data_IF_372162486175
#
_entry.id   IF_372162486175
#
_cell.length_a   1.000
_cell.length_b   1.000
_cell.length_c   1.000
_cell.angle_alpha   90.00
_cell.angle_beta   90.00
_cell.angle_gamma   90.00
#
_symmetry.space_group_name_H-M   'P 1'
#
loop_
_entity.id
_entity.type
_entity.pdbx_description
1 polymer ?
#
# COMPACT_ATOMS: atom_id res chain seq x y z
N UNK A 1 -8.04 22.47 -2.51
CA UNK A 1 -6.47 22.04 -2.61
C UNK A 1 -5.24 22.14 -3.83
N UNK A 2 -6.25 22.31 -4.80
CA UNK A 2 -4.86 22.22 -6.04
C UNK A 2 -4.36 23.44 -6.58
N UNK A 3 -4.89 24.55 -5.77
CA UNK A 3 -4.38 26.18 -5.85
C UNK A 3 -2.89 25.93 -4.64
N UNK A 4 -3.11 25.20 -3.65
CA UNK A 4 -1.67 24.96 -2.89
C UNK A 4 -0.82 23.85 -3.32
N UNK A 5 -1.59 22.52 -4.28
CA UNK A 5 -0.29 21.88 -5.11
C UNK A 5 0.29 22.52 -6.16
N UNK A 6 -0.36 23.60 -6.67
CA UNK A 6 0.39 24.59 -7.24
C UNK A 6 1.42 25.40 -6.97
N UNK A 7 1.31 25.90 -5.39
CA UNK A 7 2.18 26.50 -4.36
C UNK A 7 3.25 25.40 -4.29
N UNK A 8 2.80 24.60 -4.28
CA UNK A 8 3.89 23.22 -3.58
C UNK A 8 4.78 22.88 -4.97
N UNK A 9 4.48 22.46 -6.47
CA UNK A 9 5.25 22.64 -6.87
C UNK A 9 5.80 24.00 -7.35
N UNK A 10 5.34 24.99 -7.56
CA UNK A 10 6.18 26.20 -7.56
C UNK A 10 7.36 26.59 -6.57
N UNK A 11 7.50 25.82 -5.39
CA UNK A 11 8.23 25.96 -4.35
C UNK A 11 8.87 24.92 -4.09
N UNK A 12 9.30 24.09 -5.08
CA UNK A 12 10.01 22.85 -5.14
C UNK A 12 11.16 22.64 -4.58
N UNK A 13 12.10 23.55 -5.09
CA UNK A 13 13.49 24.13 -5.12
C UNK A 13 13.65 24.79 -3.68
N UNK A 14 12.80 25.77 -3.19
CA UNK A 14 12.64 26.27 -1.64
C UNK A 14 12.13 25.67 -0.79
N UNK A 15 13.16 26.01 0.93
CA UNK A 15 12.32 25.17 2.04
C UNK A 15 10.93 26.08 2.04
N UNK A 16 10.05 26.00 1.86
CA UNK A 16 8.72 26.37 2.54
C UNK A 16 8.46 24.85 3.83
N UNK A 17 8.13 25.27 4.27
CA UNK A 17 7.66 24.28 5.39
C UNK A 17 6.36 24.06 5.80
N UNK A 18 6.11 22.84 5.83
CA UNK A 18 4.46 22.19 6.32
C UNK A 18 3.82 23.43 6.89
N UNK A 19 4.48 23.86 8.25
CA UNK A 19 3.63 24.77 8.99
C UNK A 19 3.32 26.04 8.14
N UNK A 20 3.85 26.62 7.19
CA UNK A 20 3.85 27.93 6.44
C UNK A 20 2.50 27.38 4.69
N UNK A 21 2.96 26.73 4.62
CA UNK A 21 1.92 25.66 3.67
C UNK A 21 0.51 25.87 4.86
N UNK A 22 0.60 25.08 5.50
CA UNK A 22 -0.82 24.98 6.14
C UNK A 22 -1.58 26.13 6.57
N UNK A 23 -0.80 27.12 6.87
CA UNK A 23 -1.05 28.91 7.43
C UNK A 23 -1.52 29.65 6.17
N UNK A 24 -1.08 28.91 5.13
CA UNK A 24 -1.05 29.74 3.76
C UNK A 24 -2.61 29.16 2.93
N UNK A 25 -2.80 27.75 3.74
CA UNK A 25 -4.19 26.98 3.26
C UNK A 25 -5.50 27.48 4.44
N UNK A 26 -5.31 28.37 5.22
CA UNK A 26 -6.04 28.77 6.31
C UNK A 26 -6.51 27.97 7.02
N UNK A 27 -5.37 26.35 7.47
CA UNK A 27 -5.17 25.52 8.35
C UNK A 27 -4.35 25.52 9.16
N UNK A 28 -5.19 24.59 10.53
CA UNK A 28 -3.66 24.26 11.38
C UNK A 28 -3.01 22.82 10.54
N UNK A 29 -1.98 22.75 10.85
CA UNK A 29 -1.02 22.07 10.23
C UNK A 29 -0.99 20.35 10.31
N UNK A 30 -1.63 20.17 10.98
CA UNK A 30 -2.40 18.80 11.12
C UNK A 30 -3.22 18.41 10.32
N UNK A 31 -3.97 19.33 10.18
CA UNK A 31 -5.31 19.75 9.12
C UNK A 31 -4.92 19.46 7.74
N UNK A 32 -4.14 20.32 7.76
CA UNK A 32 -3.18 20.43 6.33
C UNK A 32 -2.53 19.29 5.73
N UNK A 33 -1.94 18.90 6.32
CA UNK A 33 -1.08 17.79 6.39
C UNK A 33 -1.86 16.28 5.45
N UNK A 34 -2.96 16.60 6.49
CA UNK A 34 -3.82 15.81 6.19
C UNK A 34 -4.88 15.63 4.88
N UNK A 35 -5.50 16.71 4.81
CA UNK A 35 -6.39 17.17 3.43
C UNK A 35 -5.51 17.09 2.46
N UNK A 36 -3.96 17.44 2.47
CA UNK A 36 -2.95 16.88 1.50
C UNK A 36 -2.84 15.79 0.66
N UNK A 37 -2.40 14.66 1.77
CA UNK A 37 -2.51 13.19 1.52
C UNK A 37 -3.95 12.60 0.97
N UNK A 38 -4.51 13.37 1.76
CA UNK A 38 -6.01 12.50 0.72
C UNK A 38 -6.35 12.90 -0.24
N UNK A 39 -6.36 14.39 -0.50
CA UNK A 39 -6.65 15.07 -1.94
C UNK A 39 -5.36 14.26 -2.45
N UNK A 40 -4.29 14.10 -2.69
CA UNK A 40 -3.23 13.92 -3.52
C UNK A 40 -2.84 12.55 -3.68
N UNK A 41 -3.27 11.53 -2.65
CA UNK A 41 -3.14 10.32 -2.88
C UNK A 41 -1.60 9.45 -1.80
N UNK A 42 -0.58 10.83 -1.32
CA UNK A 42 0.15 10.69 -0.78
C UNK A 42 1.07 11.05 0.66
N UNK A 43 1.61 11.12 1.09
CA UNK A 43 2.08 12.51 2.38
C UNK A 43 2.53 13.20 1.95
N UNK A 44 2.92 14.81 2.19
CA UNK A 44 3.48 15.72 1.52
C UNK A 44 4.83 15.28 1.57
N UNK A 45 5.75 15.23 2.35
CA UNK A 45 7.19 14.88 2.25
C UNK A 45 7.38 13.97 1.23
N UNK A 46 6.63 12.75 0.88
CA UNK A 46 6.63 11.69 0.39
C UNK A 46 6.82 12.37 -1.04
N UNK A 47 5.66 13.28 -1.49
CA UNK A 47 4.81 14.03 -2.68
C UNK A 47 5.57 14.70 -2.70
N UNK A 48 6.53 15.73 -2.16
CA UNK A 48 7.54 17.04 -2.38
C UNK A 48 9.11 15.64 -2.81
N UNK A 49 9.40 14.64 -2.03
CA UNK A 49 10.94 13.60 -2.27
C UNK A 49 10.35 13.37 -4.16
N UNK A 50 9.28 12.91 -4.26
CA UNK A 50 9.16 12.42 -5.74
C UNK A 50 9.05 13.26 -6.73
N UNK A 51 8.32 14.48 -6.26
CA UNK A 51 8.45 15.61 -7.08
C UNK A 51 10.07 16.11 -7.73
N UNK A 52 10.82 16.41 -6.67
CA UNK A 52 12.26 16.49 -6.86
C UNK A 52 13.07 15.76 -7.29
N UNK A 53 12.64 14.39 -7.32
CA UNK A 53 13.19 13.76 -8.02
C UNK A 53 12.73 13.65 -9.49
N UNK A 54 11.75 13.91 -9.66
CA UNK A 54 11.23 14.06 -11.25
C UNK A 54 11.62 15.29 -11.87
N UNK A 55 11.98 16.53 -11.42
CA UNK A 55 12.45 17.40 -11.58
C UNK A 55 14.21 17.40 -11.81
N UNK A 56 14.90 16.94 -11.32
CA UNK A 56 16.15 16.58 -11.19
C UNK A 56 16.47 15.30 -12.36
N UNK A 57 15.56 14.47 -12.02
CA UNK A 57 16.07 13.68 -13.85
C UNK A 57 16.11 14.27 -14.66
N UNK A 58 15.10 15.22 -14.90
CA UNK A 58 14.59 15.88 -15.94
C UNK A 58 15.71 16.87 -16.40
N UNK A 59 16.57 17.27 -15.24
CA UNK A 59 17.11 18.62 -15.94
C UNK A 59 18.78 17.84 -15.79
N UNK A 60 19.01 16.80 -15.27
CA UNK A 60 20.08 15.41 -16.09
C UNK A 60 20.03 15.10 -17.05
N UNK A 61 18.43 14.79 -17.51
CA UNK A 61 18.14 14.53 -18.99
C UNK A 61 18.53 15.58 -20.32
N UNK A 62 18.93 17.28 -19.89
CA UNK A 62 18.54 18.52 -20.28
C UNK A 62 20.21 18.44 -20.33
N UNK A 63 21.22 18.05 -19.45
CA UNK A 63 22.61 18.30 -19.54
C UNK A 63 23.36 18.46 -18.36
N UNK A 64 22.51 19.16 -17.12
CA UNK A 64 22.95 19.51 -15.77
C UNK A 64 23.65 17.89 -15.10
N UNK A 65 24.95 18.94 -14.34
CA UNK A 65 25.71 17.63 -13.93
C UNK A 65 24.58 16.68 -12.66
N UNK A 66 24.58 15.77 -12.22
CA UNK A 66 23.62 15.02 -11.02
C UNK A 66 23.64 15.38 -9.70
N UNK A 67 25.65 15.83 -9.47
CA UNK A 67 25.43 17.18 -8.14
C UNK A 67 24.54 18.36 -8.27
N UNK A 68 24.71 19.06 -9.58
CA UNK A 68 24.15 20.62 -9.48
C UNK A 68 22.66 20.07 -9.35
N UNK A 69 21.72 19.01 -10.47
CA UNK A 69 20.35 18.87 -9.86
C UNK A 69 20.05 18.39 -8.90
N UNK A 70 20.65 17.24 -8.15
CA UNK A 70 20.51 17.08 -6.78
C UNK A 70 20.58 18.55 -5.82
N UNK A 71 21.68 19.10 -5.87
CA UNK A 71 21.54 20.67 -5.22
C UNK A 71 20.45 21.57 -5.35
N UNK A 72 20.10 21.07 -6.53
CA UNK A 72 19.02 22.99 -7.24
C UNK A 72 17.99 22.75 -6.45
N UNK A 73 17.61 20.95 -6.65
CA UNK A 73 16.08 20.60 -6.19
C UNK A 73 16.10 20.19 -4.63
N UNK A 74 16.91 20.65 -3.58
CA UNK A 74 16.85 21.06 -2.45
C UNK A 74 17.45 19.67 -1.97
N UNK A 75 17.84 18.77 -1.79
CA UNK A 75 18.64 17.78 -1.72
C UNK A 75 19.98 18.29 -0.78
N UNK A 76 20.73 17.62 0.12
CA UNK A 76 22.24 18.62 0.52
C UNK A 76 23.08 17.46 0.15
N UNK A 77 23.08 16.59 -0.32
CA UNK A 77 23.98 15.59 -1.05
C UNK A 77 23.55 14.99 -2.00
N UNK A 78 25.04 14.54 -3.01
CA UNK A 78 24.63 13.51 -3.93
C UNK A 78 23.86 12.12 -3.32
N UNK A 79 24.94 11.58 -2.54
CA UNK A 79 24.67 10.42 -1.39
C UNK A 79 22.49 10.48 -1.47
N UNK A 80 22.64 11.68 -0.46
CA UNK A 80 20.79 11.69 -0.27
C UNK A 80 20.28 11.53 -1.43
N UNK A 81 20.36 12.47 -2.06
CA UNK A 81 19.69 12.01 -3.93
C UNK A 81 19.79 10.68 -4.39
N UNK A 82 20.68 10.25 -4.34
CA UNK A 82 20.90 9.07 -5.02
C UNK A 82 20.19 7.91 -4.23
N UNK A 83 20.05 8.06 -2.92
CA UNK A 83 19.41 6.91 -1.77
C UNK A 83 17.71 7.17 -2.05
N UNK A 84 17.57 8.29 -1.91
CA UNK A 84 16.30 8.52 -2.53
C UNK A 84 15.63 8.32 -3.92
N UNK A 85 16.47 8.24 -4.84
CA UNK A 85 16.15 8.17 -6.22
C UNK A 85 16.08 6.75 -6.48
N UNK A 86 16.78 5.76 -5.84
CA UNK A 86 16.85 4.46 -6.04
C UNK A 86 15.76 3.77 -4.94
N UNK A 87 15.02 4.48 -3.85
CA UNK A 87 13.77 4.44 -2.77
C UNK A 87 13.25 4.69 -4.15
N UNK A 88 12.62 5.52 -4.58
CA UNK A 88 11.70 5.74 -5.57
C UNK A 88 11.39 5.28 -7.04
N UNK A 89 12.50 4.85 -7.51
CA UNK A 89 12.48 4.01 -8.72
C UNK A 89 13.01 3.00 -9.01
N UNK A 90 13.99 2.09 -7.94
CA UNK A 90 14.51 0.84 -7.90
C UNK A 90 15.82 1.11 -8.63
N UNK A 91 16.18 2.35 -9.21
CA UNK A 91 17.49 2.12 -9.74
C UNK A 91 18.35 2.77 -9.89
N UNK A 92 19.63 2.93 -10.38
CA UNK A 92 20.42 4.32 -10.39
C UNK A 92 19.95 5.52 -11.31
N UNK A 93 19.87 6.80 -10.90
CA UNK A 93 19.10 7.84 -12.30
C UNK A 93 20.23 7.77 -13.34
N UNK A 94 21.11 7.09 -13.35
CA UNK A 94 21.99 6.69 -15.15
C UNK A 94 21.29 5.56 -15.73
N UNK A 95 20.89 4.61 -15.09
CA UNK A 95 20.17 3.09 -15.34
C UNK A 95 18.86 3.40 -16.09
N UNK A 96 17.77 4.32 -14.94
CA UNK A 96 16.81 5.10 -15.52
C UNK A 96 16.61 5.78 -16.77
N UNK A 97 17.58 6.89 -16.65
CA UNK A 97 17.89 7.45 -18.34
C UNK A 97 17.75 6.56 -19.38
N UNK A 98 18.78 5.39 -19.09
CA UNK A 98 19.00 4.63 -20.61
C UNK A 98 17.54 3.66 -20.73
N UNK A 99 17.04 3.29 -19.86
CA UNK A 99 15.67 2.47 -19.87
C UNK A 99 14.53 3.40 -19.93
N UNK A 100 14.64 4.72 -20.11
CA UNK A 100 13.24 5.46 -19.58
C UNK A 100 12.66 6.52 -21.06
N UNK A 101 12.03 6.85 -21.21
CA UNK A 101 11.98 8.40 -21.79
C UNK A 101 11.67 9.31 -20.90
N UNK A 102 12.29 10.11 -20.48
CA UNK A 102 12.25 11.51 -19.53
C UNK A 102 11.12 12.25 -20.09
N UNK A 103 9.88 12.89 -20.01
CA UNK A 103 9.08 13.62 -19.83
C UNK A 103 9.39 14.85 -18.86
N UNK A 104 9.15 16.42 -18.88
CA UNK A 104 8.75 17.18 -18.45
C UNK A 104 7.46 17.10 -17.58
N UNK A 105 8.31 17.42 -16.23
CA UNK A 105 6.87 17.20 -14.84
C UNK A 105 5.61 18.12 -14.97
N UNK A 106 4.86 17.71 -15.06
CA UNK A 106 3.60 18.48 -15.32
C UNK A 106 3.13 18.69 -13.66
N UNK A 107 2.33 19.90 -13.36
CA UNK A 107 1.84 20.10 -12.00
C UNK A 107 0.67 19.31 -11.60
N UNK A 108 0.99 17.95 -10.79
CA UNK A 108 -0.09 16.83 -10.74
C UNK A 108 -1.74 17.33 -10.37
N UNK A 109 -2.71 16.74 -10.96
CA UNK A 109 -4.13 17.05 -10.32
C UNK A 109 -4.70 16.20 -9.27
N UNK A 110 -5.31 16.73 -8.19
CA UNK A 110 -5.87 15.83 -7.57
C UNK A 110 -6.74 14.65 -7.80
N UNK A 111 -6.14 13.61 -6.82
CA UNK A 111 -6.67 12.27 -6.67
C UNK A 111 -8.48 12.28 -7.23
N UNK A 112 -8.87 13.25 -6.53
CA UNK A 112 -10.52 13.34 -6.46
C UNK A 112 -11.00 13.75 -8.30
N UNK A 113 -10.26 14.71 -8.63
CA UNK A 113 -10.41 15.53 -9.66
C UNK A 113 -9.44 14.60 -10.78
N UNK A 114 -8.67 13.97 -10.74
CA UNK A 114 -8.52 13.04 -11.83
C UNK A 114 -9.40 11.88 -11.69
N UNK A 115 -9.59 11.25 -10.48
CA UNK A 115 -10.80 9.99 -11.06
C UNK A 115 -12.53 10.04 -11.01
N UNK A 116 -12.70 11.40 -11.12
CA UNK A 116 -13.85 12.52 -11.39
C UNK A 116 -13.97 12.66 -13.27
N UNK A 117 -12.32 12.14 -13.74
CA UNK A 117 -12.35 12.22 -15.02
C UNK A 117 -12.73 10.88 -15.84
N UNK A 118 -12.23 9.71 -14.82
CA UNK A 118 -12.89 8.35 -15.54
C UNK A 118 -14.42 8.21 -15.88
N UNK A 119 -15.04 8.09 -16.39
CA UNK A 119 -16.49 7.88 -16.62
C UNK A 119 -16.29 6.34 -17.11
N UNK A 120 -17.84 5.97 -17.49
CA UNK A 120 -17.72 4.36 -17.74
C UNK A 120 -16.91 4.15 -19.31
N UNK A 121 -17.43 5.63 -20.68
CA UNK A 121 -17.48 5.88 -21.99
C UNK A 121 -15.50 5.42 -21.40
N UNK A 122 -14.71 6.13 -20.84
CA UNK A 122 -13.37 6.07 -20.87
C UNK A 122 -12.54 4.43 -20.19
N UNK A 123 -13.51 3.66 -19.37
CA UNK A 123 -13.39 2.35 -19.15
C UNK A 123 -13.54 1.78 -20.64
N UNK A 124 -14.71 1.84 -21.41
CA UNK A 124 -14.80 1.09 -22.47
C UNK A 124 -13.69 1.58 -23.74
N UNK A 125 -13.47 2.92 -23.50
CA UNK A 125 -12.44 3.02 -24.43
C UNK A 125 -11.45 2.49 -24.14
N UNK A 126 -11.11 2.49 -22.70
CA UNK A 126 -9.47 1.60 -22.85
C UNK A 126 -9.44 0.05 -23.08
N UNK A 127 -10.68 -0.39 -22.54
CA UNK A 127 -10.83 -1.78 -23.24
C UNK A 127 -10.66 -2.56 -24.49
N UNK A 128 -11.03 -1.29 -25.19
CA UNK A 128 -10.97 -1.39 -26.50
C UNK A 128 -9.17 -2.06 -27.20
N UNK A 129 -8.16 -1.28 -26.56
CA UNK A 129 -6.93 -0.82 -26.46
C UNK A 129 -6.30 -2.65 -26.30
N UNK A 130 -7.33 -3.13 -25.62
CA UNK A 130 -6.61 -5.15 -25.59
C UNK A 130 -7.75 -5.95 -26.18
N UNK A 131 -7.98 -5.47 -27.46
CA UNK A 131 -9.20 -5.72 -28.44
C UNK A 131 -10.10 -6.45 -27.91
N UNK A 132 -10.68 -5.87 -26.92
CA UNK A 132 -12.17 -6.23 -25.91
C UNK A 132 -13.13 -5.32 -26.16
N UNK A 133 -14.45 -5.84 -25.98
CA UNK A 133 -15.90 -5.32 -26.46
C UNK A 133 -16.62 -5.99 -25.56
N UNK A 134 -16.58 -5.59 -24.09
CA UNK A 134 -17.09 -6.25 -23.00
C UNK A 134 -18.29 -5.50 -22.06
N UNK A 135 -19.52 -5.97 -21.80
CA UNK A 135 -19.64 -4.92 -20.81
C UNK A 135 -19.26 -4.81 -19.89
N UNK A 136 -19.49 -3.40 -19.50
CA UNK A 136 -18.59 -2.68 -18.17
C UNK A 136 -19.44 -2.73 -16.55
N UNK A 137 -19.28 -3.38 -15.45
CA UNK A 137 -20.13 -3.22 -14.36
C UNK A 137 -19.48 -2.65 -13.34
N UNK A 138 -20.51 -1.88 -12.55
CA UNK A 138 -19.06 -1.40 -10.85
C UNK A 138 -18.64 -2.07 -10.72
N UNK A 139 -17.63 -1.99 -9.82
CA UNK A 139 -16.72 -2.94 -8.73
C UNK A 139 -17.60 -2.73 -7.55
N UNK A 140 -18.50 -3.58 -6.58
CA UNK A 140 -18.79 -3.24 -5.32
C UNK A 140 -18.38 -4.22 -4.83
N UNK A 141 -17.74 -3.21 -3.22
CA UNK A 141 -17.18 -3.73 -2.06
C UNK A 141 -18.64 -4.09 -1.36
N UNK A 142 -18.19 -5.38 -0.26
CA UNK A 142 -19.52 -5.92 0.91
C UNK A 142 -19.63 -4.47 1.81
N UNK A 143 -18.97 -3.55 1.64
CA UNK A 143 -19.39 -2.34 2.37
C UNK A 143 -20.86 -1.72 1.64
N UNK A 144 -20.95 -1.40 0.21
CA UNK A 144 -21.75 -1.21 -0.31
C UNK A 144 -21.12 -0.38 -1.26
N UNK A 145 -19.63 -0.10 -0.72
CA UNK A 145 -18.77 1.27 -1.37
C UNK A 145 -18.49 0.53 -3.07
N UNK A 146 -18.47 1.70 -3.95
CA UNK A 146 -18.35 1.55 -5.42
C UNK A 146 -17.17 1.78 -5.47
N UNK A 147 -16.12 1.12 -6.53
CA UNK A 147 -15.04 1.58 -7.01
C UNK A 147 -15.21 2.75 -7.40
N UNK A 148 -14.30 3.76 -7.45
CA UNK A 148 -14.18 5.08 -8.66
C UNK A 148 -12.96 4.80 -9.61
N UNK A 149 -12.57 3.49 -9.14
CA UNK A 149 -10.86 3.13 -10.12
C UNK A 149 -10.93 1.66 -10.70
N UNK A 150 -12.21 1.59 -10.75
CA UNK A 150 -12.19 0.10 -11.55
C UNK A 150 -13.70 -0.43 -11.51
N UNK A 151 -13.59 -1.30 -12.73
CA UNK A 151 -14.64 -1.53 -13.31
C UNK A 151 -14.80 -3.38 -14.15
N UNK A 152 -15.60 -4.13 -13.60
CA UNK A 152 -15.66 -5.41 -13.95
C UNK A 152 -15.84 -5.11 -15.52
N UNK A 153 -15.05 -6.06 -16.25
CA UNK A 153 -15.33 -6.21 -17.87
C UNK A 153 -15.95 -7.51 -18.02
N UNK A 154 -17.03 -7.75 -18.68
CA UNK A 154 -17.70 -9.60 -18.37
C UNK A 154 -17.29 -9.68 -16.81
N UNK A 155 -17.56 -11.19 -17.10
CA UNK A 155 -17.16 -12.13 -16.00
C UNK A 155 -15.68 -12.43 -15.73
N UNK A 156 -14.64 -11.96 -15.90
CA UNK A 156 -13.67 -12.46 -16.25
C UNK A 156 -12.57 -11.79 -16.52
N UNK A 157 -12.54 -10.58 -16.24
CA UNK A 157 -11.48 -9.38 -16.28
C UNK A 157 -12.21 -8.65 -15.41
N UNK A 158 -10.97 -7.39 -14.79
CA UNK A 158 -11.11 -5.82 -14.55
C UNK A 158 -10.22 -5.21 -14.61
N UNK A 159 -10.60 -3.99 -15.13
CA UNK A 159 -9.98 -2.49 -15.57
C UNK A 159 -9.75 -1.68 -14.21
N UNK A 160 -8.09 -1.90 -13.81
CA UNK A 160 -8.44 -0.47 -12.47
C UNK A 160 -7.34 0.47 -13.16
N UNK A 161 -8.13 1.65 -12.90
CA UNK A 161 -6.77 2.71 -13.21
C UNK A 161 -6.39 3.35 -11.66
N UNK A 162 -4.61 3.49 -11.77
CA UNK A 162 -3.67 3.99 -10.65
C UNK A 162 -2.93 4.90 -11.55
N UNK A 163 -2.24 5.88 -10.28
CA UNK A 163 -1.49 6.96 -10.53
C UNK A 163 0.36 6.55 -10.61
N UNK A 164 0.17 4.99 -10.45
CA UNK A 164 1.63 4.47 -9.83
C UNK A 164 2.05 3.36 -11.31
N UNK A 165 2.38 3.45 -12.28
CA UNK A 165 2.87 2.90 -13.19
C UNK A 165 3.74 2.29 -12.76
N UNK A 166 5.08 2.36 -11.69
CA UNK A 166 6.01 1.78 -11.18
C UNK A 166 5.43 0.18 -10.23
N UNK A 167 4.32 0.42 -9.63
CA UNK A 167 3.96 -0.83 -8.78
C UNK A 167 3.20 -1.89 -9.70
N UNK A 168 2.79 -1.24 -11.04
CA UNK A 168 2.64 -2.46 -11.82
C UNK A 168 3.22 -3.47 -12.51
N UNK A 169 4.45 -3.04 -12.33
CA UNK A 169 5.49 -4.08 -12.91
C UNK A 169 5.29 -5.28 -11.54
N UNK A 170 5.96 -5.01 -10.92
CA UNK A 170 6.20 -6.12 -9.63
C UNK A 170 5.35 -6.61 -8.90
N UNK A 171 3.56 -5.83 -9.34
CA UNK A 171 2.43 -6.42 -9.20
C UNK A 171 2.24 -7.20 -10.34
N UNK A 172 2.30 -7.43 -11.23
CA UNK A 172 2.27 -8.30 -12.65
C UNK A 172 3.21 -9.35 -12.51
N UNK A 173 4.76 -9.68 -11.83
CA UNK A 173 5.64 -10.31 -11.98
C UNK A 173 5.03 -11.21 -11.08
N UNK A 174 4.91 -10.85 -9.76
CA UNK A 174 4.34 -10.89 -8.36
C UNK A 174 3.47 -12.14 -8.24
N UNK A 175 2.11 -11.43 -9.55
CA UNK A 175 1.08 -12.48 -9.61
C UNK A 175 1.19 -13.43 -10.83
N UNK A 176 1.80 -13.46 -11.38
CA UNK A 176 2.70 -14.18 -12.73
C UNK A 176 3.84 -15.63 -12.05
N UNK A 177 4.00 -15.28 -10.96
CA UNK A 177 5.41 -16.14 -10.06
C UNK A 177 4.22 -16.90 -9.08
N UNK A 178 3.31 -16.32 -8.37
CA UNK A 178 2.36 -17.00 -7.76
C UNK A 178 1.42 -18.12 -8.52
N UNK A 179 1.04 -17.35 -9.55
CA UNK A 179 0.01 -18.60 -10.63
C UNK A 179 0.79 -19.68 -11.17
N UNK A 180 2.34 -19.45 -11.59
CA UNK A 180 3.04 -20.62 -11.95
C UNK A 180 3.52 -21.67 -11.01
N UNK A 181 2.89 -21.33 -9.43
CA UNK A 181 3.68 -21.98 -8.35
C UNK A 181 2.01 -22.59 -7.75
N UNK A 182 1.14 -22.18 -8.48
CA UNK A 182 -0.33 -22.55 -7.80
C UNK A 182 -1.21 -22.33 -7.13
N UNK A 183 -0.69 -20.94 -6.28
CA UNK A 183 -1.34 -20.10 -5.71
C UNK A 183 -2.25 -19.15 -6.62
N UNK A 184 -3.52 -19.24 -5.99
CA UNK A 184 -4.30 -18.20 -6.59
C UNK A 184 -4.27 -16.48 -7.17
N UNK A 185 -4.10 -15.81 -8.37
CA UNK A 185 -3.82 -14.40 -8.04
C UNK A 185 -4.27 -14.04 -9.30
N UNK A 186 -4.88 -12.28 -8.77
CA UNK A 186 -4.96 -11.80 -9.99
C UNK A 186 -4.23 -11.41 -10.75
N UNK A 187 -4.14 -11.46 -12.37
CA UNK A 187 -2.63 -11.67 -13.35
C UNK A 187 -3.32 -10.39 -14.08
N UNK A 188 -2.09 -9.29 -14.91
CA UNK A 188 -2.37 -8.28 -15.88
C UNK A 188 -2.09 -9.06 -17.33
N UNK A 189 -3.15 -8.81 -17.84
CA UNK A 189 -2.99 -8.98 -19.41
C UNK A 189 -2.56 -7.70 -20.21
N UNK A 190 -1.42 -7.87 -20.50
CA UNK A 190 -0.27 -6.85 -21.43
C UNK A 190 -1.18 -6.42 -22.45
N UNK A 191 -1.00 -5.29 -22.85
CA UNK A 191 -1.17 -4.57 -24.44
C UNK A 191 -0.72 -5.38 -25.53
N UNK A 192 -1.20 -5.28 -26.64
CA UNK A 192 -0.70 -6.30 -28.00
C UNK A 192 0.81 -6.14 -27.92
N UNK A 193 0.92 -4.53 -27.71
CA UNK A 193 2.65 -3.92 -27.93
C UNK A 193 3.70 -4.09 -26.63
N UNK A 194 3.38 -5.25 -25.86
CA UNK A 194 3.83 -5.94 -24.48
C UNK A 194 3.73 -4.87 -23.66
N UNK A 195 3.02 -3.47 -23.59
CA UNK A 195 3.09 -2.86 -22.49
C UNK A 195 2.33 -3.62 -21.07
N UNK A 196 2.35 -3.48 -19.89
CA UNK A 196 1.55 -3.73 -19.08
C UNK A 196 0.46 -2.71 -18.16
N UNK A 197 0.16 -1.22 -18.83
CA UNK A 197 -0.56 -0.29 -18.97
C UNK A 197 -0.85 0.45 -19.64
N UNK A 198 -2.00 1.02 -19.67
CA UNK A 198 -2.50 2.16 -20.82
C UNK A 198 -2.33 3.65 -20.38
N UNK A 199 -1.77 4.60 -20.87
CA UNK A 199 -1.43 5.92 -20.25
C UNK A 199 -3.00 6.50 -20.71
N UNK A 200 -3.72 7.21 -19.86
CA UNK A 200 -4.84 7.54 -19.84
C UNK A 200 -4.45 9.03 -20.03
N UNK A 201 -3.22 9.84 -19.71
CA UNK A 201 -3.08 11.42 -19.83
C UNK A 201 -3.36 11.60 -17.92
N UNK A 202 -2.26 12.84 -17.75
CA UNK A 202 -2.17 13.29 -16.74
C UNK A 202 -1.75 12.52 -15.22
N UNK A 203 -1.06 11.42 -15.87
CA UNK A 203 -0.27 11.02 -14.74
C UNK A 203 -1.25 9.47 -14.04
N UNK A 204 -2.44 9.43 -15.15
CA UNK A 204 -2.87 7.77 -15.23
C UNK A 204 -2.95 7.13 -15.89
N UNK A 205 -2.78 5.21 -15.48
CA UNK A 205 -2.48 4.69 -16.31
C UNK A 205 -3.71 3.46 -15.79
N UNK A 206 -4.34 2.82 -16.98
CA UNK A 206 -4.99 1.89 -16.61
C UNK A 206 -4.06 0.55 -17.14
N UNK A 207 -4.90 -0.39 -15.88
CA UNK A 207 -4.83 -2.03 -16.26
C UNK A 207 -5.75 -2.72 -16.60
N UNK A 208 -5.31 -4.07 -17.43
CA UNK A 208 -6.60 -4.86 -17.45
C UNK A 208 -5.98 -6.36 -16.52
N UNK A 209 -7.26 -6.77 -15.72
CA UNK A 209 -6.44 -7.94 -14.73
C UNK A 209 -7.37 -9.31 -15.38
N UNK A 210 -7.08 -10.21 -15.14
CA UNK A 210 -7.91 -11.23 -15.01
C UNK A 210 -7.79 -11.53 -13.73
N UNK A 211 -9.53 -11.82 -13.74
CA UNK A 211 -9.88 -11.86 -11.73
C UNK A 211 -9.69 -13.49 -11.40
N UNK A 212 -9.47 -13.46 -10.07
CA UNK A 212 -9.61 -14.92 -9.51
C UNK A 212 -10.98 -15.04 -9.37
N UNK A 213 -11.56 -16.31 -9.97
CA UNK A 213 -13.01 -16.75 -9.87
C UNK A 213 -13.33 -17.32 -8.37
N UNK A 214 -14.39 -16.58 -7.64
CA UNK A 214 -14.62 -16.99 -6.29
C UNK A 214 -15.37 -16.15 -5.65
N UNK A 215 -15.34 -16.23 -4.08
CA UNK A 215 -16.15 -14.91 -3.79
C UNK A 215 -15.37 -14.15 -2.52
N UNK A 216 -15.27 -13.26 -2.49
CA UNK A 216 -14.53 -11.79 -1.42
C UNK A 216 -14.95 -12.51 0.20
N UNK A 217 -13.56 -12.77 0.69
CA UNK A 217 -13.64 -12.56 2.06
C UNK A 217 -14.51 -11.84 2.61
N UNK A 218 -15.39 -11.84 4.03
CA UNK A 218 -15.45 -10.61 4.66
C UNK A 218 -15.27 -11.04 6.15
N UNK A 219 -14.71 -10.04 6.86
CA UNK A 219 -14.51 -10.23 8.90
C UNK A 219 -15.41 -10.55 8.99
N UNK A 220 -16.73 -10.10 9.02
CA UNK A 220 -17.82 -10.91 9.75
C UNK A 220 -18.12 -12.42 9.04
N UNK A 221 -17.76 -12.99 8.20
CA UNK A 221 -18.38 -14.44 8.19
C UNK A 221 -16.71 -15.31 8.53
N UNK A 222 -15.32 -14.64 8.30
CA UNK A 222 -14.41 -14.62 9.68
C UNK A 222 -14.41 -15.13 10.89
N UNK A 223 -15.04 -13.90 11.36
CA UNK A 223 -15.55 -14.08 12.71
C UNK A 223 -16.23 -14.89 13.25
N UNK A 224 -17.29 -15.21 12.71
CA UNK A 224 -18.56 -16.37 12.65
C UNK A 224 -17.93 -17.93 12.67
N UNK A 225 -16.77 -17.70 11.79
CA UNK A 225 -16.07 -19.24 11.44
C UNK A 225 -14.47 -19.08 11.78
N UNK A 226 -14.36 -18.67 12.79
CA UNK A 226 -13.08 -18.34 13.50
C UNK A 226 -11.60 -19.16 12.87
N UNK A 227 -12.53 -20.76 12.80
CA UNK A 227 -11.23 -21.61 12.64
C UNK A 227 -10.99 -21.75 11.07
N UNK A 228 -11.71 -20.98 10.41
CA UNK A 228 -11.02 -20.69 8.64
C UNK A 228 -10.02 -19.77 8.95
N UNK A 229 -9.86 -19.23 9.86
CA UNK A 229 -8.07 -18.61 10.17
C UNK A 229 -6.54 -19.45 9.43
N UNK A 230 -6.74 -20.73 10.42
CA UNK A 230 -6.20 -21.87 9.41
C UNK A 230 -6.01 -21.96 8.32
N UNK A 231 -6.87 -21.92 7.20
CA UNK A 231 -6.78 -21.87 5.95
C UNK A 231 -6.24 -20.45 4.95
N UNK A 232 -6.55 -19.33 6.19
CA UNK A 232 -5.96 -18.31 5.43
C UNK A 232 -4.30 -18.26 5.73
N UNK A 233 -4.25 -18.44 6.68
CA UNK A 233 -2.68 -18.99 7.57
C UNK A 233 -2.06 -19.37 6.64
N UNK A 234 -2.06 -20.67 6.04
CA UNK A 234 -1.70 -21.56 5.46
C UNK A 234 -1.46 -21.12 4.08
N UNK A 235 -2.66 -20.22 3.48
CA UNK A 235 -2.39 -19.77 2.09
C UNK A 235 -1.33 -18.42 2.14
N UNK A 236 -1.15 -17.86 3.10
CA UNK A 236 -0.50 -16.89 3.33
C UNK A 236 1.20 -16.99 3.41
N UNK A 237 1.39 -18.52 4.04
CA UNK A 237 2.72 -18.97 4.07
C UNK A 237 2.85 -19.61 2.52
N UNK A 238 1.93 -20.33 1.96
CA UNK A 238 2.06 -20.85 0.16
C UNK A 238 2.20 -19.06 -0.68
N UNK A 239 1.99 -18.25 -0.13
CA UNK A 239 2.08 -17.18 -0.97
C UNK A 239 2.93 -16.53 -0.66
N UNK A 240 3.79 -16.69 0.42
CA UNK A 240 5.67 -16.51 0.75
C UNK A 240 6.12 -17.02 0.31
N UNK A 241 5.80 -18.01 0.06
CA UNK A 241 6.79 -19.47 -0.21
C UNK A 241 7.36 -19.47 -1.84
N UNK A 242 5.68 -19.01 -2.85
CA UNK A 242 5.91 -18.73 -3.85
C UNK A 242 6.43 -17.61 -4.62
N UNK A 243 6.11 -16.46 -3.27
CA UNK A 243 7.24 -15.40 -3.74
C UNK A 243 8.08 -15.12 -3.66
N UNK A 244 8.78 -15.92 -2.84
CA UNK A 244 10.03 -15.95 -2.22
C UNK A 244 11.47 -16.65 -4.27
N UNK A 245 10.02 -17.31 -4.99
CA UNK A 245 11.08 -17.35 -6.10
C UNK A 245 11.43 -16.16 -6.87
N UNK A 246 10.61 -14.90 -6.95
CA UNK A 246 10.15 -13.81 -7.45
C UNK A 246 12.42 -12.93 -7.32
N UNK A 247 12.98 -12.81 -8.63
CA UNK A 247 14.45 -12.65 -8.06
C UNK A 247 14.19 -11.19 -7.41
N UNK A 248 15.31 -11.01 -5.99
CA UNK A 248 15.44 -10.04 -5.25
C UNK A 248 15.42 -8.86 -5.75
N UNK A 249 16.13 -8.66 -7.00
CA UNK A 249 16.08 -6.96 -7.83
C UNK A 249 14.61 -6.34 -7.88
N UNK A 250 13.67 -7.03 -7.61
CA UNK A 250 12.34 -6.64 -8.04
C UNK A 250 11.46 -6.00 -7.07
N UNK A 251 12.19 -6.12 -5.48
CA UNK A 251 11.96 -5.26 -4.58
C UNK A 251 12.93 -4.95 -3.46
N UNK A 252 13.45 -3.70 -3.02
CA UNK A 252 14.51 -3.37 -2.19
C UNK A 252 13.57 -3.69 -0.77
N UNK A 253 14.68 -4.07 -0.18
CA UNK A 253 14.29 -4.24 1.28
C UNK A 253 14.13 -3.26 2.70
N UNK A 254 12.58 -2.91 2.69
CA UNK A 254 12.26 -1.81 3.62
C UNK A 254 12.24 -2.23 4.99
N UNK A 255 13.58 -2.34 6.08
CA UNK A 255 13.68 -3.07 7.46
C UNK A 255 12.39 -2.39 7.91
N UNK A 256 11.55 -3.16 8.69
CA UNK A 256 9.89 -2.81 9.07
C UNK A 256 10.13 -2.35 10.45
N UNK A 257 10.85 -2.29 10.71
CA UNK A 257 11.30 -0.80 12.14
C UNK A 257 11.98 -0.05 11.92
N UNK A 258 12.82 0.45 10.52
CA UNK A 258 13.03 1.35 10.19
C UNK A 258 11.87 2.57 9.60
N UNK A 259 11.00 1.40 8.54
CA UNK A 259 9.12 2.24 8.06
C UNK A 259 8.95 2.18 9.75
N UNK A 260 8.86 2.08 10.50
CA UNK A 260 7.81 1.92 11.88
C UNK A 260 8.56 3.11 12.54
N UNK A 261 10.11 3.55 12.73
CA UNK A 261 10.32 4.12 13.75
C UNK A 261 10.74 5.62 12.99
N UNK A 262 10.55 5.59 11.97
CA UNK A 262 11.20 6.64 10.82
C UNK A 262 10.17 7.18 10.18
N UNK A 263 8.92 6.61 10.35
CA UNK A 263 7.86 7.64 9.48
C UNK A 263 6.88 7.32 10.24
N UNK A 264 6.24 6.38 11.03
CA UNK A 264 4.79 6.33 11.52
C UNK A 264 4.93 6.88 13.24
N UNK A 265 5.86 6.52 13.99
CA UNK A 265 6.23 7.14 15.54
C UNK A 265 6.04 8.43 15.28
N UNK A 266 7.03 9.14 14.62
CA UNK A 266 6.73 10.92 14.10
C UNK A 266 5.32 11.35 13.91
N UNK A 267 4.23 10.45 13.01
CA UNK A 267 3.02 11.07 12.96
C UNK A 267 1.90 10.65 14.51
N UNK A 268 2.61 9.99 15.43
CA UNK A 268 1.38 9.46 16.49
C UNK A 268 1.81 10.26 17.47
N UNK A 269 2.96 11.31 17.34
CA UNK A 269 3.20 11.33 18.91
C UNK A 269 1.99 12.59 19.20
N UNK A 270 1.33 13.38 18.54
CA UNK A 270 0.59 13.72 19.39
C UNK A 270 -0.66 13.08 19.59
N UNK A 271 -0.98 11.87 19.73
CA UNK A 271 -2.01 11.44 19.93
C UNK A 271 -1.68 10.19 21.11
N UNK A 272 -0.76 9.83 21.32
CA UNK A 272 -0.27 8.80 22.21
C UNK A 272 0.42 9.28 23.51
N UNK A 273 0.77 8.51 24.28
CA UNK A 273 1.45 8.60 24.98
C UNK A 273 2.94 8.79 25.02
N UNK A 274 4.02 9.58 25.02
CA UNK A 274 5.32 9.41 25.19
C UNK A 274 6.05 8.29 25.34
N UNK A 275 5.67 8.33 27.13
CA UNK A 275 6.29 6.69 27.63
C UNK A 275 5.59 5.49 27.01
N UNK A 276 4.33 5.57 26.66
CA UNK A 276 3.89 4.42 25.88
C UNK A 276 4.93 4.44 24.22
N UNK A 277 4.73 5.31 23.54
CA UNK A 277 5.95 5.79 22.14
C UNK A 277 7.80 5.21 22.25
N UNK A 278 8.03 5.88 23.52
CA UNK A 278 9.45 5.36 24.06
C UNK A 278 9.81 4.02 24.03
N UNK A 279 8.83 3.14 24.95
CA UNK A 279 8.63 2.10 25.28
C UNK A 279 8.60 1.07 23.80
N UNK A 280 7.58 1.43 23.38
CA UNK A 280 7.60 0.69 21.85
C UNK A 280 8.29 1.05 20.91
N UNK A 281 9.10 1.93 20.89
CA UNK A 281 10.02 2.05 20.05
C UNK A 281 11.39 1.06 20.27
N UNK A 282 11.36 0.88 21.46
CA UNK A 282 12.57 -0.09 22.35
C UNK A 282 11.96 -1.62 21.95
N UNK A 283 10.75 -2.05 22.28
CA UNK A 283 10.76 -3.03 21.42
C UNK A 283 10.70 -3.15 19.81
N UNK A 284 10.19 -2.79 19.28
CA UNK A 284 10.44 -2.30 17.63
C UNK A 284 11.71 -2.78 17.29
N UNK A 285 12.69 -2.27 18.54
CA UNK A 285 14.48 -1.85 17.85
C UNK A 285 15.04 -4.13 18.07
N UNK A 286 14.23 -4.93 18.66
CA UNK A 286 14.24 -5.71 19.02
C UNK A 286 14.06 -6.85 18.13
N UNK A 287 13.00 -6.67 16.84
CA UNK A 287 12.99 -6.74 16.08
C UNK A 287 13.26 -6.81 14.65
N UNK A 288 14.54 -6.06 14.91
CA UNK A 288 15.39 -5.82 12.90
C UNK A 288 15.88 -7.32 12.21
N UNK A 289 15.99 -8.20 13.08
CA UNK A 289 16.32 -8.93 12.93
C UNK A 289 15.55 -10.64 12.09
N UNK A 290 14.00 -10.09 12.23
CA UNK A 290 13.01 -10.87 11.31
C UNK A 290 13.48 -11.19 10.23
N UNK A 291 12.88 -12.27 9.79
CA UNK A 291 12.82 -12.97 8.54
C UNK A 291 11.96 -11.97 7.45
N UNK A 292 13.05 -11.25 6.63
CA UNK A 292 12.31 -10.99 5.43
C UNK A 292 11.82 -11.94 3.89
N UNK A 293 10.94 -11.23 3.50
CA UNK A 293 10.24 -11.91 2.63
C UNK A 293 9.32 -11.09 1.12
N UNK A 294 9.34 -10.92 0.04
CA UNK A 294 8.01 -10.29 -0.77
C UNK A 294 6.54 -10.48 -0.02
N UNK A 295 6.17 -9.75 0.58
CA UNK A 295 4.80 -10.06 1.16
C UNK A 295 3.88 -8.92 0.75
N UNK A 296 2.60 -9.95 0.66
CA UNK A 296 1.15 -8.96 0.01
C UNK A 296 0.61 -6.93 0.69
N UNK A 297 1.24 -7.21 1.92
CA UNK A 297 1.28 -5.93 3.15
C UNK A 297 -0.35 -5.41 3.10
N UNK A 298 -1.19 -6.28 2.21
CA UNK A 298 -2.50 -5.77 2.83
C UNK A 298 -3.24 -6.74 2.16
N UNK A 299 -3.58 -8.12 3.35
CA UNK A 299 -4.03 -9.61 3.08
C UNK A 299 -5.72 -9.00 3.54
N UNK A 300 -6.36 -7.79 3.75
CA UNK A 300 -7.18 -8.06 4.54
C UNK A 300 -8.54 -8.69 3.53
N UNK A 301 -9.52 -9.05 4.46
CA UNK A 301 -10.40 -9.74 3.86
C UNK A 301 -11.07 -9.55 2.29
N UNK A 302 -11.41 -8.36 1.91
CA UNK A 302 -11.62 -7.99 0.98
C UNK A 302 -10.92 -8.26 -0.57
N UNK A 303 -9.22 -8.40 -0.13
CA UNK A 303 -8.62 -8.91 -1.01
C UNK A 303 -8.17 -10.44 -1.35
N UNK A 304 -8.97 -10.74 -0.77
CA UNK A 304 -8.84 -12.32 -0.39
C UNK A 304 -10.29 -13.11 -0.58
N UNK A 305 -9.99 -13.95 -2.47
CA UNK A 305 -10.87 -14.44 -2.99
C UNK A 305 -11.05 -16.16 -2.05
N UNK A 306 -12.26 -16.67 -2.20
CA UNK A 306 -12.34 -18.05 -1.52
C UNK A 306 -12.80 -18.60 -2.63
N UNK A 307 -11.67 -19.30 -3.88
CA UNK A 307 -12.08 -20.18 -5.05
C UNK A 307 -12.46 -21.20 -4.73
N UNK A 308 -13.19 -21.79 -3.04
CA UNK A 308 -13.62 -23.18 -2.82
C UNK A 308 -12.13 -24.31 -2.66
N UNK A 309 -11.43 -24.55 -3.64
CA UNK A 309 -10.09 -24.80 -2.87
C UNK A 309 -9.13 -24.32 -2.33
N UNK A 310 -8.66 -22.97 -2.81
CA UNK A 310 -7.80 -22.43 -2.15
C UNK A 310 -8.19 -21.13 -1.79
N UNK A 311 -7.21 -20.25 -1.32
CA UNK A 311 -7.51 -19.05 -1.39
C UNK A 311 -6.77 -18.40 -2.17
N UNK A 312 -7.06 -17.07 -3.03
CA UNK A 312 -6.40 -16.50 -4.14
C UNK A 312 -6.35 -14.87 -3.38
N UNK A 313 -5.40 -14.45 -3.49
CA UNK A 313 -4.85 -12.62 -3.08
C UNK A 313 -5.43 -11.81 -4.62
N UNK A 314 -5.36 -10.56 -4.19
CA UNK A 314 -5.53 -9.49 -5.57
C UNK A 314 -5.18 -8.34 -4.53
N UNK A 315 -4.48 -7.06 -5.74
CA UNK A 315 -4.34 -6.28 -5.10
C UNK A 315 -2.84 -6.16 -4.75
N UNK A 316 -2.12 -6.00 -5.40
CA UNK A 316 -0.23 -5.90 -5.19
C UNK A 316 0.30 -4.64 -4.61
N UNK A 317 -0.10 -3.59 -5.10
CA UNK A 317 0.45 -2.26 -4.98
C UNK A 317 0.94 -1.84 -4.40
N UNK A 318 0.66 -2.71 -2.83
CA UNK A 318 1.65 -2.32 -1.75
C UNK A 318 2.70 -3.34 -1.34
N UNK A 319 2.80 -4.38 -1.87
CA UNK A 319 3.84 -5.46 -1.91
C UNK A 319 5.49 -5.23 -2.04
N UNK A 320 6.15 -5.45 -1.07
CA UNK A 320 7.43 -5.03 -0.88
C UNK A 320 8.13 -6.58 0.01
N UNK A 321 9.20 -6.45 0.07
CA UNK A 321 10.11 -6.76 0.78
C UNK A 321 10.36 -6.66 2.31
N UNK A 322 9.52 -7.59 3.24
CA UNK A 322 9.48 -6.89 4.32
C UNK A 322 9.42 -8.06 5.71
N UNK A 323 9.05 -7.99 6.51
CA UNK A 323 9.29 -9.16 7.57
C UNK A 323 8.13 -9.93 7.14
N UNK A 324 8.35 -10.96 7.06
CA UNK A 324 7.25 -11.74 6.75
C UNK A 324 6.03 -11.86 7.83
N UNK A 325 5.93 -12.09 8.61
CA UNK A 325 5.22 -12.48 10.07
C UNK A 325 4.15 -11.08 9.91
N UNK A 326 4.48 -9.78 9.12
CA UNK A 326 3.73 -9.14 8.79
C UNK A 326 2.22 -9.59 8.34
N UNK A 327 2.20 -10.00 7.18
CA UNK A 327 0.86 -10.27 6.44
C UNK A 327 0.08 -11.08 7.45
N UNK A 328 0.32 -11.93 8.48
CA UNK A 328 -0.61 -12.53 9.14
C UNK A 328 -1.08 -11.76 9.92
N UNK A 329 -0.19 -11.14 11.03
CA UNK A 329 -0.75 -10.22 11.32
C UNK A 329 -1.57 -9.15 11.32
N UNK A 330 -1.35 -8.30 9.80
CA UNK A 330 -2.25 -7.85 9.29
C UNK A 330 -3.62 -8.07 8.74
N UNK A 331 -3.34 -9.35 8.66
CA UNK A 331 -4.83 -10.10 8.10
C UNK A 331 -5.21 -10.36 9.68
N UNK A 332 -4.87 -10.50 10.91
CA UNK A 332 -5.50 -10.46 12.02
C UNK A 332 -6.04 -9.18 12.58
N UNK A 333 -5.69 -8.12 12.50
CA UNK A 333 -5.82 -6.77 12.45
C UNK A 333 -6.68 -6.22 12.01
N UNK A 334 -6.67 -6.25 10.49
CA UNK A 334 -7.86 -6.10 9.38
C UNK A 334 -9.05 -6.50 9.88
N UNK A 335 -9.25 -8.20 10.01
CA UNK A 335 -10.48 -8.37 10.50
C UNK A 335 -10.85 -7.53 11.26
N UNK A 336 -10.27 -7.54 13.09
CA UNK A 336 -10.76 -6.84 13.68
C UNK A 336 -11.42 -5.42 13.78
N UNK A 337 -10.67 -4.41 12.96
CA UNK A 337 -10.90 -3.52 12.39
C UNK A 337 -12.28 -3.18 11.56
N UNK A 338 -12.72 -4.11 11.02
CA UNK A 338 -14.14 -4.22 10.09
C UNK A 338 -15.31 -4.54 11.51
N UNK A 339 -14.73 -5.37 12.27
CA UNK A 339 -15.76 -5.34 13.23
C UNK A 339 -16.15 -5.51 14.62
N UNK A 340 -14.89 -4.20 14.65
CA UNK A 340 -14.75 -3.65 16.47
C UNK A 340 -15.75 -2.95 17.14
N UNK A 341 -16.58 -2.55 15.89
CA UNK A 341 -17.87 -2.13 16.16
C UNK A 341 -19.12 -2.57 16.52
N UNK A 342 -18.83 -4.00 15.79
CA UNK A 342 -20.29 -4.61 15.46
C UNK A 342 -20.81 -5.51 16.30
N UNK A 343 -21.55 -5.16 17.44
CA UNK A 343 -21.94 -5.68 18.76
C UNK A 343 -23.09 -6.67 18.42
N UNK A 344 -23.69 -6.92 16.82
CA UNK A 344 -24.13 -7.88 16.74
C UNK A 344 -23.33 -9.42 16.31
N UNK A 345 -21.70 -9.23 16.13
CA UNK A 345 -21.31 -10.50 16.03
C UNK A 345 -20.09 -10.56 17.49
N UNK A 346 -20.06 -11.95 17.86
CA UNK A 346 -19.37 -12.52 18.90
C UNK A 346 -17.97 -12.58 18.67
N UNK A 347 -17.48 -11.30 18.11
CA UNK A 347 -16.00 -10.78 17.83
C UNK A 347 -15.16 -10.47 18.85
N UNK A 348 -15.62 -10.64 20.14
CA UNK A 348 -14.45 -10.50 21.28
C UNK A 348 -13.94 -11.86 21.69
N UNK A 349 -14.82 -13.32 21.45
CA UNK A 349 -14.62 -14.16 22.02
C UNK A 349 -13.69 -15.05 20.62
N UNK A 350 -13.97 -14.63 19.46
CA UNK A 350 -13.72 -15.06 18.27
C UNK A 350 -12.36 -14.98 17.79
N UNK A 351 -12.13 -13.54 17.72
CA UNK A 351 -11.11 -13.32 17.13
C UNK A 351 -9.67 -13.62 18.25
N UNK A 352 -9.40 -13.85 19.35
CA UNK A 352 -8.66 -14.53 19.50
C UNK A 352 -8.26 -15.81 19.17
N UNK A 353 -9.27 -17.02 18.54
CA UNK A 353 -9.56 -18.11 18.27
C UNK A 353 -9.03 -17.93 16.85
N UNK A 354 -10.04 -16.80 16.20
CA UNK A 354 -9.26 -16.80 14.49
C UNK A 354 -7.81 -16.57 14.50
N UNK A 355 -7.59 -15.62 15.38
CA UNK A 355 -5.76 -14.96 15.64
C UNK A 355 -4.75 -16.48 15.78
N UNK A 356 -5.30 -17.10 17.01
CA UNK A 356 -4.53 -18.55 17.05
C UNK A 356 -4.49 -19.21 15.41
N UNK A 357 -5.60 -19.32 15.24
CA UNK A 357 -6.13 -20.58 13.96
C UNK A 357 -4.94 -19.43 13.16
N UNK A 358 -5.25 -18.63 12.46
CA UNK A 358 -4.24 -17.81 11.44
C UNK A 358 -2.82 -18.24 11.51
N UNK A 359 -1.86 -18.18 12.68
CA UNK A 359 -0.76 -18.50 13.26
C UNK A 359 -0.61 -19.92 12.82
N UNK A 360 -1.43 -20.53 13.49
CA UNK A 360 -1.38 -21.93 12.94
C UNK A 360 -1.17 -22.79 11.93
N UNK A 361 -2.10 -22.22 11.25
CA UNK A 361 -2.22 -22.66 9.48
C UNK A 361 -0.85 -21.87 8.87
N UNK A 362 -0.57 -20.27 9.18
CA UNK A 362 1.06 -20.15 8.66
C UNK A 362 2.15 -21.35 8.86
N UNK A 363 2.28 -21.54 10.38
CA UNK A 363 3.47 -22.14 11.14
C UNK A 363 3.44 -23.85 10.48
N UNK A 364 1.92 -24.38 10.07
CA UNK A 364 2.24 -25.52 9.32
C UNK A 364 2.73 -25.41 8.30
N UNK A 365 2.81 -24.67 7.54
CA UNK A 365 3.36 -24.57 6.04
C UNK A 365 4.47 -24.03 5.85
N UNK A 366 5.17 -22.84 6.69
CA UNK A 366 6.32 -21.78 6.80
C UNK A 366 6.28 -21.83 7.94
N UNK A 367 7.59 -22.81 9.13
CA UNK A 367 7.47 -22.85 10.42
C UNK A 367 7.92 -21.06 11.19
N UNK A 368 7.47 -20.58 12.16
CA UNK A 368 7.80 -19.48 12.65
C UNK A 368 8.65 -19.67 13.25
N UNK A 369 9.77 -18.82 13.52
CA UNK A 369 10.98 -18.68 14.42
C UNK A 369 10.51 -18.18 16.10
N UNK A 370 10.71 -18.33 16.92
CA UNK A 370 10.74 -18.18 18.21
C UNK A 370 10.66 -16.91 18.73
N UNK A 371 11.92 -16.20 17.80
CA UNK A 371 12.25 -14.67 17.60
C UNK A 371 10.51 -13.87 16.84
N UNK A 372 10.10 -14.43 15.49
CA UNK A 372 8.68 -14.54 15.00
C UNK A 372 7.39 -14.35 15.79
N UNK A 373 7.50 -15.16 16.60
CA UNK A 373 6.19 -15.84 17.10
C UNK A 373 6.22 -14.44 18.80
N UNK A 374 7.59 -14.26 19.46
CA UNK A 374 7.36 -13.55 20.46
C UNK A 374 7.15 -11.98 19.93
N UNK A 375 7.37 -11.66 18.44
CA UNK A 375 7.23 -10.30 17.96
C UNK A 375 5.84 -9.90 17.39
N UNK A 376 5.07 -11.04 17.51
CA UNK A 376 3.25 -11.11 17.23
C UNK A 376 3.10 -9.77 17.74
N UNK A 377 2.86 -9.70 18.79
CA UNK A 377 2.43 -8.10 20.23
C UNK A 377 2.83 -7.04 19.08
N UNK A 378 4.19 -7.07 19.06
CA UNK A 378 4.49 -5.93 18.57
C UNK A 378 4.69 -5.21 17.37
N UNK A 379 4.14 -6.51 16.19
CA UNK A 379 4.48 -6.26 14.84
C UNK A 379 2.46 -5.75 14.41
N UNK A 380 1.58 -6.63 16.08
CA UNK A 380 -0.17 -5.83 15.25
C UNK A 380 0.16 -4.47 15.98
N UNK A 381 0.86 -3.85 16.97
CA UNK A 381 0.54 -2.52 17.61
C UNK A 381 1.26 -1.72 16.53
N UNK A 382 2.11 -2.31 15.50
CA UNK A 382 3.12 -1.67 14.57
C UNK A 382 1.94 -1.30 13.76
N UNK A 383 1.14 -2.27 13.44
CA UNK A 383 -0.15 -2.21 12.05
C UNK A 383 -1.32 -1.35 12.75
N UNK A 384 -1.71 -0.92 14.08
CA UNK A 384 -2.39 0.24 14.03
C UNK A 384 -1.84 1.74 14.36
N UNK A 385 -0.26 1.48 14.66
CA UNK A 385 0.35 2.92 14.47
C UNK A 385 0.84 2.59 12.73
N UNK A 386 0.81 2.18 11.93
CA UNK A 386 0.98 2.71 10.63
C UNK A 386 -0.74 3.60 10.21
N UNK A 387 -1.58 2.43 10.16
CA UNK A 387 -2.92 3.15 10.20
C UNK A 387 -3.66 3.91 11.01
N UNK A 388 -3.18 4.19 12.46
CA UNK A 388 -3.01 5.57 12.88
C UNK A 388 -2.09 6.52 12.61
N UNK A 389 -1.22 6.46 11.56
CA UNK A 389 -0.37 7.59 11.01
C UNK A 389 -0.55 7.57 9.87
N UNK A 390 -1.19 6.34 9.51
CA UNK A 390 -1.97 6.91 7.73
C UNK A 390 -3.14 7.93 7.59
N UNK A 391 -4.04 7.71 8.62
CA UNK A 391 -5.03 8.49 8.93
C UNK A 391 -5.23 9.42 9.70
N UNK A 392 -4.28 9.75 10.35
CA UNK A 392 -3.89 10.98 11.06
C UNK A 392 -4.06 12.22 10.73
N UNK A 393 -5.59 13.10 11.15
CA UNK A 393 -5.86 14.28 10.53
C UNK A 393 -7.10 13.89 9.49
N UNK A 394 -7.21 12.72 9.36
CA UNK A 394 -8.59 11.86 8.49
C UNK A 394 -10.03 12.64 8.43
N UNK A 395 -10.23 13.42 7.60
CA UNK A 395 -11.57 13.96 7.44
C UNK A 395 -12.44 12.98 7.23
N UNK A 396 -12.61 12.10 6.00
CA UNK A 396 -12.88 11.45 5.48
C UNK A 396 -12.36 9.38 5.75
N UNK A 397 -11.72 9.63 6.66
CA UNK A 397 -11.24 8.41 7.49
C UNK A 397 -11.56 8.24 8.94
N UNK A 398 -12.41 9.24 9.36
CA UNK A 398 -11.92 9.46 11.20
C UNK A 398 -12.05 8.30 11.61
N UNK A 399 -13.33 7.46 10.71
CA UNK A 399 -14.32 6.42 11.63
C UNK A 399 -12.87 5.14 11.62
N UNK A 400 -12.24 5.26 10.77
CA UNK A 400 -11.01 4.06 10.65
C UNK A 400 -9.80 4.73 11.61
N UNK A 401 -9.52 6.16 11.65
CA UNK A 401 -8.56 6.14 12.87
C UNK A 401 -9.11 6.53 14.36
N UNK A 402 -10.21 6.55 14.45
CA UNK A 402 -11.13 6.66 15.67
C UNK A 402 -11.47 4.98 16.15
N UNK A 403 -11.12 3.98 15.25
CA UNK A 403 -11.13 2.53 15.45
C UNK A 403 -10.28 2.18 15.81
N UNK A 404 -8.74 2.56 14.80
CA UNK A 404 -7.94 1.79 15.18
C UNK A 404 -6.65 2.22 16.56
N UNK A 405 -7.33 3.76 16.94
CA UNK A 405 -7.23 4.37 18.17
C UNK A 405 -7.68 3.76 19.51
N UNK A 406 -8.90 3.03 19.30
CA UNK A 406 -9.29 2.25 20.54
C UNK A 406 -9.41 0.55 20.47
N UNK A 407 -8.86 0.46 19.06
CA UNK A 407 -7.99 -0.77 18.92
C UNK A 407 -6.57 -1.03 19.57
N UNK A 408 -6.20 0.13 19.95
CA UNK A 408 -4.93 -0.05 19.85
C UNK A 408 -4.35 -0.40 22.03
N UNK A 409 -5.39 -0.11 22.16
CA UNK A 409 -5.42 -0.47 23.96
C UNK A 409 -5.88 -1.71 24.27
N UNK A 410 -6.88 -2.55 23.49
CA UNK A 410 -7.73 -3.56 23.38
C UNK A 410 -6.38 -4.25 22.79
N UNK A 411 -6.18 -4.60 22.13
CA UNK A 411 -4.71 -5.77 20.97
C UNK A 411 -3.08 -5.70 22.94
N UNK A 412 -3.16 -4.81 22.96
CA UNK A 412 -1.98 -4.15 24.49
C UNK A 412 -2.89 -5.51 25.21
N UNK A 413 -4.16 -4.75 25.63
CA UNK A 413 -4.26 -5.54 26.87
C UNK A 413 -4.75 -7.04 26.65
N UNK A 414 -5.42 -8.03 25.27
CA UNK A 414 -5.47 -8.94 24.51
C UNK A 414 -4.60 -9.43 23.54
N UNK A 415 -3.11 -9.97 23.92
CA UNK A 415 -2.27 -10.43 22.80
C UNK A 415 -2.77 -11.63 22.85
N UNK A 416 -2.77 -12.20 21.42
CA UNK A 416 -3.53 -13.27 20.85
C UNK A 416 -2.30 -14.15 21.35
N UNK A 417 -1.00 -14.05 21.66
CA UNK A 417 0.21 -15.29 21.89
C UNK A 417 0.09 -15.42 23.17
#
# INVERSE_FOLDING_TARGET
>A
MQRILNLIEATLDAEITPAELADKAGYSLWHFLHLFQQSVGQPLCRYRCKRRLAHAIWDINKGMGVTDAALKWGFESHSGFYRAFRLEYGMSPTAWLHSHRVKEPAVPLLHEEVYKMLSREKFHEALIHWGLDLPLTPVTYPSGHVSDNAMYAGDDVVLKASRDETSCRLSAALADTLVSRGVPAETMLPLPDGRLALPLGKGLWMTLCRRVKGTRLTAAELIRHPEEGRRIGAALAEFHKAAAALDESWADDEPWADHLLGWALPQVKGFLPEDYLADFAAQVETTRALPVTLIHRDPNPSNLIDTGAAIGFIDFELSRRFARIFDPCYTMTAVLSEVFQRDDLPWRENWPVFCKAVLAGYDSISPLTEAEKAAVPTIMQGNELLCIAAFAGSSKYKDIFDVNMRMLPFIIENPPV
#
